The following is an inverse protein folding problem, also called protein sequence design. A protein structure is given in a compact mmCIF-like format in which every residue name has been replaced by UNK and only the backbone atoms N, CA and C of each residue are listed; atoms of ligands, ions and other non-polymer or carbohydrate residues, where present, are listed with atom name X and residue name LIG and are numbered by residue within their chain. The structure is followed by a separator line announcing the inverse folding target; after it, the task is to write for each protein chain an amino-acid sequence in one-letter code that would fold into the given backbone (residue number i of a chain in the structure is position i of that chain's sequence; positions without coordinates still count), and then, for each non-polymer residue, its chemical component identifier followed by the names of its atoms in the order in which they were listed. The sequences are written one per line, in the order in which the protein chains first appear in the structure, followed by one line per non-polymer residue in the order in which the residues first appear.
data_IF_045153474735
#
_entry.id   IF_045153474735
#
_cell.length_a   1.000
_cell.length_b   1.000
_cell.length_c   1.000
_cell.angle_alpha   90.00
_cell.angle_beta   90.00
_cell.angle_gamma   90.00
#
_symmetry.space_group_name_H-M   'P 1'
#
loop_
_entity.id
_entity.type
_entity.pdbx_description
1 polymer ?
#
# COMPACT_ATOMS: atom_id res chain seq x y z
N UNK A 1 20.02 -2.85 12.99
CA UNK A 1 20.25 -1.43 11.93
C UNK A 1 21.59 -0.61 12.93
N UNK A 2 21.57 -0.85 14.42
CA UNK A 2 22.47 -0.14 14.59
C UNK A 2 24.15 -0.98 14.42
N UNK A 3 24.29 -1.75 13.84
CA UNK A 3 25.27 -2.67 13.47
C UNK A 3 25.55 -2.51 11.94
N UNK A 4 24.72 -1.86 11.45
CA UNK A 4 24.60 -1.11 9.79
C UNK A 4 25.68 0.00 9.81
N UNK A 5 25.16 0.75 10.84
CA UNK A 5 25.48 2.29 10.81
C UNK A 5 26.77 2.65 11.53
N UNK A 6 27.16 1.45 11.97
CA UNK A 6 28.63 2.06 12.59
C UNK A 6 29.08 2.31 14.00
N UNK A 7 27.66 2.69 14.22
CA UNK A 7 27.63 3.44 16.43
C UNK A 7 27.25 2.02 17.03
N UNK A 8 27.27 2.70 18.50
CA UNK A 8 26.79 1.55 19.16
C UNK A 8 25.19 1.55 19.35
N UNK A 9 24.55 0.25 19.69
CA UNK A 9 23.34 0.02 20.10
C UNK A 9 22.28 1.80 20.75
N UNK A 10 22.91 1.63 21.59
CA UNK A 10 22.46 3.02 22.42
C UNK A 10 22.31 4.09 21.72
N UNK A 11 23.20 4.98 20.90
CA UNK A 11 22.80 5.95 20.62
C UNK A 11 21.90 5.82 19.35
N UNK A 12 22.22 4.26 18.27
CA UNK A 12 21.37 4.17 17.56
C UNK A 12 19.43 4.26 18.07
N UNK A 13 19.61 3.57 19.07
CA UNK A 13 18.33 3.66 19.49
C UNK A 13 17.38 4.59 20.20
N UNK A 14 18.33 5.67 20.86
CA UNK A 14 18.18 6.85 20.97
C UNK A 14 17.66 7.44 19.59
N UNK A 15 18.14 7.76 19.31
CA UNK A 15 17.79 8.34 17.77
C UNK A 15 16.15 8.06 17.37
N UNK A 16 15.76 6.22 17.67
CA UNK A 16 15.18 5.75 16.57
C UNK A 16 13.71 6.31 17.68
N UNK A 17 13.89 6.43 19.19
CA UNK A 17 13.23 6.48 20.12
C UNK A 17 12.82 7.83 19.96
N UNK A 18 13.22 8.92 19.54
CA UNK A 18 13.24 10.31 18.84
C UNK A 18 12.61 10.91 17.94
N UNK A 19 12.95 10.13 17.00
CA UNK A 19 12.02 9.84 15.85
C UNK A 19 11.04 9.60 15.76
N UNK A 20 10.18 8.72 16.68
CA UNK A 20 8.87 8.35 16.93
C UNK A 20 8.20 9.05 17.46
N UNK A 21 8.95 9.48 18.60
CA UNK A 21 8.49 10.81 19.94
C UNK A 21 8.00 11.93 19.18
N UNK A 22 8.74 12.59 17.74
CA UNK A 22 8.51 13.57 17.00
C UNK A 22 7.47 13.18 16.06
N UNK A 23 6.90 11.99 15.44
CA UNK A 23 6.27 11.24 14.59
C UNK A 23 7.36 11.42 13.26
N UNK A 24 8.32 11.41 13.45
CA UNK A 24 8.98 11.15 12.26
C UNK A 24 9.19 9.60 11.69
N UNK A 25 8.69 8.31 12.68
CA UNK A 25 8.65 7.32 12.63
C UNK A 25 7.24 6.91 13.33
N UNK A 26 6.33 6.90 12.02
CA UNK A 26 4.69 6.13 12.38
C UNK A 26 4.97 4.89 12.91
N UNK A 27 5.54 3.88 12.45
CA UNK A 27 5.29 2.99 13.05
C UNK A 27 7.09 2.33 12.37
N UNK A 28 7.21 1.35 13.20
CA UNK A 28 8.39 -0.17 13.13
C UNK A 28 7.68 -1.49 12.61
N UNK A 29 8.32 -1.87 11.92
CA UNK A 29 7.82 -3.19 10.89
C UNK A 29 9.28 -3.76 10.31
N UNK A 30 8.37 -5.12 10.03
CA UNK A 30 9.73 -5.43 9.13
C UNK A 30 9.20 -5.93 7.81
N UNK A 31 9.66 -5.43 6.85
CA UNK A 31 9.61 -5.84 5.35
C UNK A 31 9.68 -7.29 4.73
N UNK A 32 8.43 -8.43 4.22
CA UNK A 32 8.35 -9.59 4.08
C UNK A 32 9.31 -9.64 2.69
N UNK A 33 9.70 -11.17 2.85
CA UNK A 33 9.70 -10.96 1.11
C UNK A 33 8.59 -11.93 0.70
N UNK A 34 7.63 -11.45 -0.70
CA UNK A 34 6.55 -11.70 -0.80
C UNK A 34 6.53 -12.80 -1.45
N UNK A 35 7.70 -13.53 -2.43
CA UNK A 35 7.58 -14.64 -3.12
C UNK A 35 7.91 -15.76 -2.02
N UNK A 36 8.99 -15.25 -0.88
CA UNK A 36 8.86 -16.05 0.45
C UNK A 36 7.79 -17.09 0.92
N UNK A 37 6.73 -15.75 1.05
CA UNK A 37 4.95 -16.09 1.97
C UNK A 37 3.89 -16.25 0.50
N UNK A 38 4.39 -16.48 -0.99
CA UNK A 38 3.35 -16.94 -1.63
C UNK A 38 2.67 -15.60 -2.15
N UNK A 39 3.20 -14.58 -1.86
CA UNK A 39 2.24 -13.49 -2.19
C UNK A 39 3.24 -12.96 -3.61
N UNK A 40 3.41 -13.87 -4.59
CA UNK A 40 4.27 -12.65 -6.03
C UNK A 40 3.26 -11.91 -6.92
N UNK A 41 2.20 -12.06 -6.85
CA UNK A 41 1.32 -11.47 -7.78
C UNK A 41 1.62 -10.10 -7.29
N UNK A 42 1.30 -8.83 -7.81
CA UNK A 42 1.09 -8.00 -7.68
C UNK A 42 0.20 -7.13 -9.00
N UNK A 43 -0.86 -6.81 -8.17
CA UNK A 43 -2.01 -5.68 -9.41
C UNK A 43 -2.58 -4.55 -8.95
N UNK A 44 -2.31 -3.83 -9.97
CA UNK A 44 -2.76 -2.41 -9.76
C UNK A 44 -3.91 -1.98 -10.30
N UNK A 45 -5.35 -2.03 -9.57
CA UNK A 45 -6.40 -1.78 -9.89
C UNK A 45 -6.96 -0.17 -9.82
N UNK A 46 -6.83 0.20 -10.68
CA UNK A 46 -7.60 1.66 -11.07
C UNK A 46 -9.71 1.50 -11.07
N UNK A 47 -10.23 2.47 -10.45
CA UNK A 47 -11.65 2.53 -10.12
C UNK A 47 -11.89 4.19 -9.99
N UNK A 48 -12.77 4.29 -11.23
CA UNK A 48 -13.31 5.03 -11.40
C UNK A 48 -15.08 5.70 -11.28
N UNK A 49 -15.40 5.73 -10.63
CA UNK A 49 -16.79 6.25 -9.88
C UNK A 49 -17.41 7.93 -10.41
N UNK A 50 -18.79 7.79 -10.78
CA UNK A 50 -19.59 8.84 -11.03
C UNK A 50 -19.70 10.06 -10.02
N UNK A 51 -20.12 9.57 -8.84
CA UNK A 51 -20.45 9.99 -7.82
C UNK A 51 -19.53 9.84 -6.47
N UNK A 52 -18.97 10.81 -5.88
CA UNK A 52 -18.35 11.08 -4.61
C UNK A 52 -19.48 10.92 -3.72
N UNK A 53 -20.04 10.12 -2.84
CA UNK A 53 -21.38 10.43 -2.27
C UNK A 53 -20.19 9.96 -0.74
N UNK A 54 -20.54 10.80 0.44
CA UNK A 54 -20.09 10.51 1.56
C UNK A 54 -20.72 9.05 1.86
N UNK A 55 -21.50 8.68 1.74
CA UNK A 55 -21.66 6.85 1.75
C UNK A 55 -21.36 6.05 1.23
N UNK A 56 -20.66 6.33 0.08
CA UNK A 56 -19.98 5.57 -1.10
C UNK A 56 -18.09 5.62 -0.70
N UNK A 57 -18.05 6.64 -0.12
CA UNK A 57 -16.69 6.84 0.31
C UNK A 57 -16.46 6.28 1.56
N UNK A 58 -17.29 6.05 2.48
CA UNK A 58 -17.76 5.26 3.90
C UNK A 58 -17.45 4.02 3.68
N UNK A 59 -18.31 3.23 2.79
CA UNK A 59 -18.09 1.91 1.86
C UNK A 59 -17.08 1.74 1.58
N UNK A 60 -16.34 2.52 0.99
CA UNK A 60 -15.16 2.18 -0.09
C UNK A 60 -14.14 1.85 1.44
N UNK A 61 -14.51 2.71 2.61
CA UNK A 61 -12.95 2.58 3.02
C UNK A 61 -13.17 1.49 4.22
N UNK A 62 -14.65 1.04 4.49
CA UNK A 62 -15.17 -0.15 5.26
C UNK A 62 -14.43 -1.51 4.43
N UNK A 63 -14.36 -1.34 3.07
CA UNK A 63 -13.99 -2.34 2.01
C UNK A 63 -12.35 -2.31 1.90
N UNK A 64 -11.82 -1.13 1.70
CA UNK A 64 -10.42 -1.58 2.15
C UNK A 64 -9.99 -1.86 3.06
N UNK A 65 -10.29 -1.47 4.60
CA UNK A 65 -9.89 -2.42 5.76
C UNK A 65 -10.30 -4.04 5.86
N UNK A 66 -11.33 -4.00 5.20
CA UNK A 66 -11.76 -5.31 5.34
C UNK A 66 -10.96 -6.25 4.44
N UNK A 67 -10.05 -5.84 3.84
CA UNK A 67 -9.69 -7.01 2.71
C UNK A 67 -7.71 -6.69 3.05
N UNK A 68 -7.00 -7.39 3.68
CA UNK A 68 -5.61 -7.61 3.80
C UNK A 68 -4.75 -7.69 2.19
N UNK A 69 -5.95 -8.45 1.37
CA UNK A 69 -5.27 -8.54 -0.35
C UNK A 69 -4.48 -6.67 -0.48
N UNK A 70 -5.23 -5.88 -0.21
CA UNK A 70 -5.08 -4.26 -0.74
C UNK A 70 -4.35 -3.82 0.55
N UNK A 71 -3.10 -3.97 0.12
CA UNK A 71 -2.13 -3.28 0.64
C UNK A 71 -1.87 -1.52 0.57
N UNK A 72 -2.84 -0.75 -0.64
CA UNK A 72 -2.38 0.54 -0.59
C UNK A 72 -3.50 0.79 -1.72
N UNK A 73 -3.99 2.04 -0.82
CA UNK A 73 -5.12 2.90 -1.87
C UNK A 73 -4.50 4.18 -1.68
N UNK A 74 -4.78 5.12 -2.78
CA UNK A 74 -4.67 6.39 -3.29
C UNK A 74 -5.70 6.89 -4.14
N UNK A 75 -6.28 8.45 -3.72
CA UNK A 75 -7.13 8.97 -4.66
C UNK A 75 -6.19 9.86 -5.51
N UNK A 76 -6.25 9.47 -6.82
CA UNK A 76 -5.89 10.27 -7.61
C UNK A 76 -6.32 11.15 -8.24
N UNK A 77 -5.22 12.30 -8.48
CA UNK A 77 -5.89 13.26 -9.46
C UNK A 77 -5.75 12.61 -11.06
N UNK A 78 -6.29 13.02 -12.54
CA UNK A 78 -6.36 12.86 -13.40
C UNK A 78 -7.91 12.29 -13.81
N UNK A 79 -8.10 12.04 -15.35
CA UNK A 79 -9.25 12.23 -15.75
C UNK A 79 -10.01 11.14 -15.71
N UNK A 80 -9.15 9.80 -16.03
CA UNK A 80 -9.71 8.71 -15.96
C UNK A 80 -9.46 7.63 -15.03
N UNK A 81 -9.12 8.08 -13.75
CA UNK A 81 -8.73 7.03 -12.71
C UNK A 81 -9.37 7.76 -10.85
N UNK A 82 -10.53 7.74 -10.92
CA UNK A 82 -10.43 7.97 -9.47
C UNK A 82 -9.84 7.61 -8.25
N UNK A 83 -9.45 6.69 -7.89
CA UNK A 83 -8.65 5.52 -7.28
C UNK A 83 -7.51 4.48 -7.96
N UNK A 84 -6.78 4.46 -6.92
CA UNK A 84 -5.65 3.13 -7.15
C UNK A 84 -5.84 2.79 -5.96
N UNK A 85 -5.56 0.70 -6.33
CA UNK A 85 -5.36 0.23 -5.35
C UNK A 85 -4.17 -0.84 -6.12
N UNK A 86 -3.39 -0.89 -4.86
CA UNK A 86 -2.36 -2.06 -4.94
C UNK A 86 -2.52 -3.24 -4.17
N UNK A 87 -2.71 -4.28 -4.86
CA UNK A 87 -3.36 -5.76 -4.46
C UNK A 87 -2.18 -6.35 -4.41
N UNK A 88 -2.40 -7.61 -3.34
CA UNK A 88 -1.38 -8.84 -3.50
C UNK A 88 -1.45 -10.01 -3.62
N UNK A 89 -1.78 -11.25 -4.79
CA UNK A 89 -2.08 -12.58 -4.34
C UNK A 89 -1.31 -13.56 -4.14
N UNK A 90 -1.43 -14.84 -4.49
CA UNK A 90 -0.47 -15.92 -4.63
C UNK A 90 -0.68 -15.77 -6.07
N UNK A 91 -1.65 -16.16 -7.00
CA UNK A 91 -1.91 -16.22 -8.40
C UNK A 91 -2.54 -15.34 -8.54
N UNK A 92 -2.42 -15.01 -10.07
CA UNK A 92 -4.01 -14.05 -10.95
C UNK A 92 -5.40 -15.34 -10.27
N UNK A 93 -4.93 -16.47 -10.72
CA UNK A 93 -6.53 -17.21 -10.22
C UNK A 93 -7.29 -16.54 -8.88
N UNK A 94 -6.48 -16.56 -7.95
CA UNK A 94 -6.72 -15.76 -6.69
C UNK A 94 -7.17 -14.59 -6.94
N UNK A 95 -6.08 -13.73 -7.67
CA UNK A 95 -6.96 -12.38 -7.72
C UNK A 95 -7.94 -12.11 -8.73
N UNK A 96 -8.40 -13.12 -9.26
CA UNK A 96 -9.50 -12.98 -10.20
C UNK A 96 -10.69 -13.04 -9.07
N UNK A 97 -10.35 -14.17 -8.41
CA UNK A 97 -11.66 -14.37 -7.23
C UNK A 97 -11.90 -13.36 -6.34
N UNK A 98 -10.78 -12.28 -6.09
CA UNK A 98 -10.89 -11.58 -5.18
C UNK A 98 -11.61 -10.32 -5.70
N UNK A 99 -11.19 -10.05 -7.12
CA UNK A 99 -11.77 -8.94 -7.77
C UNK A 99 -13.57 -9.51 -7.87
N UNK A 100 -13.99 -10.29 -8.19
CA UNK A 100 -15.03 -10.81 -7.82
C UNK A 100 -16.06 -10.52 -6.70
N UNK A 101 -15.37 -10.49 -6.15
CA UNK A 101 -16.01 -10.31 -5.13
C UNK A 101 -15.95 -8.84 -4.87
N UNK A 102 -15.26 -8.04 -5.03
CA UNK A 102 -14.98 -6.65 -4.97
C UNK A 102 -16.48 -6.30 -5.95
N UNK A 103 -15.99 -6.65 -6.86
CA UNK A 103 -17.50 -6.12 -8.13
C UNK A 103 -18.69 -6.28 -7.15
N UNK A 104 -18.80 -7.40 -6.62
CA UNK A 104 -19.87 -7.28 -5.59
C UNK A 104 -20.32 -6.43 -5.11
N UNK A 105 -19.26 -5.56 -4.28
CA UNK A 105 -19.79 -4.86 -3.35
C UNK A 105 -19.45 -3.85 -3.39
N UNK A 106 -19.29 -3.03 -4.52
CA UNK A 106 -18.83 -2.01 -4.81
C UNK A 106 -19.32 -1.12 -5.81
N UNK A 107 -20.18 0.05 -6.24
CA UNK A 107 -20.09 1.02 -6.90
C UNK A 107 -19.25 1.50 -7.78
N UNK A 108 -18.79 1.34 -9.01
CA UNK A 108 -18.27 1.81 -9.98
C UNK A 108 -18.65 2.22 -11.38
N UNK A 109 -18.08 2.80 -12.07
CA UNK A 109 -18.25 3.11 -13.58
C UNK A 109 -17.42 2.51 -14.17
N UNK A 110 -16.18 2.41 -13.81
CA UNK A 110 -15.12 1.36 -15.14
C UNK A 110 -14.02 1.15 -13.71
N UNK A 111 -13.03 -0.42 -14.05
CA UNK A 111 -12.78 -0.96 -13.09
C UNK A 111 -11.61 -1.49 -14.11
N UNK A 112 -10.72 -1.66 -14.00
CA UNK A 112 -8.94 -2.15 -14.73
C UNK A 112 -7.96 -2.56 -13.80
N UNK A 113 -8.13 -3.63 -14.30
CA UNK A 113 -6.67 -4.23 -13.37
C UNK A 113 -5.27 -4.73 -14.55
N UNK A 114 -4.23 -3.64 -13.83
CA UNK A 114 -2.86 -4.17 -14.29
C UNK A 114 -2.09 -4.74 -13.52
N UNK A 115 -1.45 -5.66 -14.06
CA UNK A 115 -0.78 -6.86 -13.14
C UNK A 115 1.15 -6.42 -13.51
N UNK A 116 1.33 -6.08 -12.85
CA UNK A 116 3.21 -5.95 -12.50
C UNK A 116 3.90 -7.09 -12.64
N UNK A 117 4.21 -6.68 -14.07
CA UNK A 117 4.81 -8.16 -14.84
C UNK A 117 6.39 -8.21 -14.28
N UNK A 118 7.42 -6.75 -13.85
CA UNK A 118 8.27 -6.84 -13.04
C UNK A 118 8.46 -5.27 -12.03
N UNK A 119 8.54 -5.88 -11.27
CA UNK A 119 9.22 -4.50 -10.18
C UNK A 119 10.51 -4.29 -9.76
N UNK A 120 10.70 -3.11 -10.75
CA UNK A 120 12.41 -2.50 -11.03
C UNK A 120 12.76 -1.94 -9.71
N UNK A 121 11.60 -1.24 -9.10
CA UNK A 121 12.07 -0.88 -7.68
C UNK A 121 11.36 -0.56 -6.92
N UNK A 122 11.82 -0.99 -5.68
CA UNK A 122 10.43 -0.25 -4.26
C UNK A 122 11.63 0.03 -2.94
N UNK A 123 12.00 0.67 -3.06
CA UNK A 123 12.41 1.09 -1.90
C UNK A 123 11.81 1.97 -0.80
N UNK A 124 12.02 1.20 0.37
CA UNK A 124 11.35 1.52 1.47
C UNK A 124 12.57 2.70 2.16
N UNK A 125 13.65 3.16 1.41
CA UNK A 125 14.14 4.49 2.18
C UNK A 125 13.69 6.00 1.68
N UNK A 126 13.26 6.51 2.32
CA UNK A 126 12.69 7.96 1.54
C UNK A 126 13.97 9.17 1.13
N UNK A 127 13.46 9.97 0.85
CA UNK A 127 14.64 10.66 0.63
C UNK A 127 15.04 12.39 1.70
N UNK A 128 15.66 11.46 2.03
CA UNK A 128 15.73 12.54 3.84
C UNK A 128 16.71 13.76 3.82
N UNK A 129 17.18 14.83 2.20
CA UNK A 129 17.59 15.80 2.29
C UNK A 129 17.14 16.64 2.18
N UNK A 130 15.62 16.66 2.22
CA UNK A 130 14.66 17.88 2.55
C UNK A 130 14.48 17.75 4.11
N UNK A 131 14.70 16.58 4.95
CA UNK A 131 14.62 16.91 6.18
C UNK A 131 15.36 17.41 7.24
N UNK A 132 14.57 18.22 7.90
CA UNK A 132 15.17 19.02 8.98
C UNK A 132 14.91 19.21 10.49
N UNK A 133 16.30 18.21 11.34
CA UNK A 133 15.37 17.79 12.45
C UNK A 133 16.08 18.98 13.73
#
# INVERSE_FOLDING_TARGET
ISKKVGVSPTPCWNRIKKMEEVGVISARTIVLNRKAINLSIIVFLSIRVSHHSKDWIDRFQNIINKYDEIIETHRLTGSDTDYMLKIVAPSIEEYDNFQQKLIGELEFTKMSSSISLQEMKNSHILPLNQFKN
#
